data_IF_083217087636
#
_entry.id   IF_083217087636
#
_cell.length_a   1.000
_cell.length_b   1.000
_cell.length_c   1.000
_cell.angle_alpha   90.00
_cell.angle_beta   90.00
_cell.angle_gamma   90.00
#
_symmetry.space_group_name_H-M   'P 1'
#
loop_
_entity.id
_entity.type
_entity.pdbx_description
1 polymer ?
#
# COMPACT_ATOMS: atom_id res chain seq x y z
N UNK A 1 -14.72 19.90 -17.53
CA UNK A 1 -14.63 19.41 -15.50
C UNK A 1 -15.33 18.39 -15.67
N UNK A 2 -15.09 17.11 -15.40
CA UNK A 2 -16.04 15.58 -14.75
C UNK A 2 -16.34 15.92 -13.23
N UNK A 3 -17.59 15.45 -12.68
CA UNK A 3 -17.91 15.94 -11.61
C UNK A 3 -17.59 14.65 -10.47
N UNK A 4 -16.78 15.11 -9.28
CA UNK A 4 -16.15 13.96 -8.80
C UNK A 4 -17.32 14.22 -7.33
N UNK A 5 -17.72 12.72 -7.94
CA UNK A 5 -18.10 11.77 -6.53
C UNK A 5 -17.36 11.53 -5.57
N UNK A 6 -18.08 11.39 -4.16
CA UNK A 6 -17.29 11.29 -2.95
C UNK A 6 -18.09 10.09 -2.69
N UNK A 7 -17.93 9.23 -2.32
CA UNK A 7 -18.59 8.10 -1.29
C UNK A 7 -17.15 7.54 -0.08
N UNK A 8 -17.76 7.66 0.71
CA UNK A 8 -17.02 7.17 2.07
C UNK A 8 -15.38 7.77 2.17
N UNK A 9 -15.60 9.37 1.36
CA UNK A 9 -14.26 9.92 1.07
C UNK A 9 -13.42 9.72 0.58
N UNK A 10 -13.77 8.76 -0.11
CA UNK A 10 -12.86 7.81 -1.90
C UNK A 10 -13.47 8.51 -3.02
N UNK A 11 -12.58 9.30 -3.68
CA UNK A 11 -13.30 9.48 -5.02
C UNK A 11 -13.80 8.60 -6.00
N UNK A 12 -14.96 8.23 -6.80
CA UNK A 12 -14.80 7.75 -7.87
C UNK A 12 -14.46 8.52 -9.56
N UNK A 13 -13.49 8.20 -9.99
CA UNK A 13 -12.82 8.89 -11.27
C UNK A 13 -12.32 7.68 -11.43
N UNK A 14 -12.39 7.86 -12.49
CA UNK A 14 -11.70 6.79 -13.76
C UNK A 14 -10.20 6.55 -14.26
N UNK A 15 -9.91 5.23 -13.46
CA UNK A 15 -8.84 5.00 -13.97
C UNK A 15 -7.59 5.49 -14.98
N UNK A 16 -6.71 6.08 -14.56
CA UNK A 16 -5.90 6.80 -15.47
C UNK A 16 -4.72 5.53 -15.93
N UNK A 17 -3.77 5.81 -17.27
CA UNK A 17 -2.85 4.96 -17.32
C UNK A 17 -1.96 4.77 -16.37
N UNK A 18 -1.59 5.82 -15.35
CA UNK A 18 -0.54 4.88 -14.41
C UNK A 18 -0.66 4.44 -13.16
N UNK A 19 -2.38 4.21 -13.29
CA UNK A 19 -3.24 3.30 -12.26
C UNK A 19 -3.35 1.99 -12.68
N UNK A 20 -3.65 2.04 -14.23
CA UNK A 20 -3.72 0.66 -14.53
C UNK A 20 -2.04 0.08 -14.74
N UNK A 21 -1.34 1.09 -14.88
CA UNK A 21 0.00 -0.19 -15.07
C UNK A 21 0.28 -0.52 -13.60
N UNK A 22 0.10 0.21 -12.68
CA UNK A 22 0.76 -0.17 -11.17
C UNK A 22 -0.25 -1.29 -10.92
N UNK A 23 -1.54 -1.80 -10.99
CA UNK A 23 -2.39 -2.52 -11.02
C UNK A 23 -2.06 -3.67 -11.63
N UNK A 24 -1.55 -3.72 -13.13
CA UNK A 24 -0.94 -5.03 -14.08
C UNK A 24 0.41 -5.30 -13.38
N UNK A 25 1.39 -4.53 -12.72
CA UNK A 25 2.05 -4.99 -12.58
C UNK A 25 2.16 -5.22 -11.23
N UNK A 26 1.13 -5.43 -10.24
CA UNK A 26 0.64 -6.18 -9.30
C UNK A 26 -0.13 -7.36 -9.20
N UNK A 27 -0.63 -7.48 -10.51
CA UNK A 27 -1.62 -8.84 -11.26
C UNK A 27 -0.15 -9.46 -11.42
N UNK A 28 0.70 -9.04 -12.48
CA UNK A 28 2.11 -9.83 -12.93
C UNK A 28 2.89 -10.85 -11.68
N UNK A 29 2.97 -10.14 -10.20
CA UNK A 29 3.86 -10.37 -9.13
C UNK A 29 2.69 -11.36 -8.41
N UNK A 30 1.55 -11.18 -8.85
CA UNK A 30 0.65 -12.03 -8.07
C UNK A 30 0.66 -13.51 -8.70
N UNK A 31 0.58 -13.40 -10.29
CA UNK A 31 1.02 -14.67 -11.55
C UNK A 31 2.07 -15.27 -10.57
N UNK A 32 3.05 -14.76 -11.18
CA UNK A 32 4.51 -15.03 -10.48
C UNK A 32 5.03 -15.58 -9.21
N UNK A 33 4.03 -14.96 -8.47
CA UNK A 33 4.00 -15.51 -6.69
C UNK A 33 3.41 -17.05 -7.04
N UNK A 34 1.99 -17.36 -7.68
CA UNK A 34 1.56 -18.59 -7.86
C UNK A 34 2.13 -19.44 -8.46
N UNK A 35 2.76 -19.19 -9.43
CA UNK A 35 4.02 -19.70 -10.47
C UNK A 35 5.16 -20.35 -9.39
N UNK A 36 5.48 -19.42 -8.59
CA UNK A 36 6.65 -20.05 -7.73
C UNK A 36 6.19 -20.71 -7.04
N UNK A 37 5.03 -20.68 -5.91
CA UNK A 37 4.40 -21.44 -5.05
C UNK A 37 3.94 -23.26 -5.78
N UNK A 38 3.50 -23.39 -6.86
CA UNK A 38 3.49 -24.10 -7.82
C UNK A 38 4.56 -25.15 -8.16
N UNK A 39 5.61 -24.77 -8.76
CA UNK A 39 6.25 -25.02 -9.53
C UNK A 39 7.90 -25.52 -8.87
N UNK A 40 8.62 -24.28 -7.83
CA UNK A 40 9.57 -24.01 -7.04
C UNK A 40 9.28 -24.34 -5.18
N UNK A 41 9.32 -25.21 -5.14
CA UNK A 41 9.15 -25.45 -3.84
C UNK A 41 10.37 -24.71 -2.86
N UNK A 42 11.68 -24.74 -3.27
CA UNK A 42 12.88 -24.57 -2.30
C UNK A 42 12.93 -23.14 -1.87
N UNK A 43 12.09 -22.10 -2.55
CA UNK A 43 12.31 -20.63 -2.61
C UNK A 43 11.07 -19.89 -2.49
N UNK A 44 10.26 -20.79 -1.73
CA UNK A 44 9.09 -20.15 -1.50
C UNK A 44 9.04 -19.07 -0.35
N UNK A 45 9.20 -19.46 0.74
CA UNK A 45 9.64 -17.83 1.75
C UNK A 45 10.39 -16.94 1.46
N UNK A 46 11.33 -17.24 0.74
CA UNK A 46 12.44 -15.35 0.03
C UNK A 46 11.41 -15.13 -0.86
N UNK A 47 10.76 -15.69 -1.82
CA UNK A 47 9.95 -15.31 -2.96
C UNK A 47 8.73 -14.61 -2.70
N UNK A 48 8.08 -15.36 -1.63
CA UNK A 48 6.80 -14.57 -0.77
C UNK A 48 7.52 -13.68 -0.28
N UNK A 49 8.59 -13.44 0.77
CA UNK A 49 9.28 -12.46 1.37
C UNK A 49 9.37 -11.45 0.41
N UNK A 50 9.84 -11.34 -0.29
CA UNK A 50 10.49 -10.53 -1.41
C UNK A 50 9.43 -9.82 -2.14
N UNK A 51 8.22 -10.41 -2.79
CA UNK A 51 7.08 -9.75 -3.32
C UNK A 51 6.31 -9.43 -2.41
N UNK A 52 5.93 -9.50 -1.46
CA UNK A 52 4.87 -9.06 -0.27
C UNK A 52 5.74 -8.00 0.46
N UNK A 53 6.95 -7.85 0.29
CA UNK A 53 7.70 -7.04 0.86
C UNK A 53 7.94 -5.32 -0.48
N UNK A 54 7.70 -6.19 -1.59
CA UNK A 54 7.64 -4.67 -2.22
C UNK A 54 6.38 -3.82 -2.70
N UNK A 55 4.97 -4.84 -2.37
CA UNK A 55 4.28 -4.71 -2.91
C UNK A 55 3.97 -3.47 -0.90
N UNK A 56 4.19 -4.35 -0.55
CA UNK A 56 3.81 -3.65 1.32
C UNK A 56 4.74 -2.10 1.13
N UNK A 57 6.03 -2.12 0.77
CA UNK A 57 6.72 -1.02 1.16
C UNK A 57 6.49 0.07 0.25
N UNK A 58 5.71 -0.23 -1.12
CA UNK A 58 5.36 0.75 -1.78
C UNK A 58 4.08 1.44 -1.42
N UNK A 59 2.92 0.52 -0.81
CA UNK A 59 2.40 1.07 -0.20
C UNK A 59 2.24 1.92 1.30
N UNK A 60 3.56 1.90 2.08
CA UNK A 60 3.88 2.58 3.44
C UNK A 60 5.02 3.64 3.04
N UNK A 61 5.71 4.04 2.13
CA UNK A 61 7.02 4.96 1.79
C UNK A 61 7.04 5.53 0.37
N UNK A 62 6.12 5.78 -0.39
CA UNK A 62 5.74 6.61 -1.09
C UNK A 62 4.34 7.02 -1.45
N UNK A 63 4.35 8.68 -1.94
CA UNK A 63 3.46 9.00 -2.17
C UNK A 63 2.05 8.06 -3.12
N UNK A 64 2.95 6.79 -3.16
CA UNK A 64 1.65 5.94 -4.33
C UNK A 64 0.36 5.98 -3.60
N UNK A 65 0.35 5.92 -2.03
CA UNK A 65 -0.54 6.33 -0.94
C UNK A 65 -1.96 6.75 -1.41
N UNK A 66 -1.35 8.25 -2.57
CA UNK A 66 -2.67 8.97 -3.18
C UNK A 66 -3.45 8.08 -3.77
N UNK A 67 -2.83 7.33 -4.30
CA UNK A 67 -4.13 6.05 -5.67
C UNK A 67 -4.83 5.62 -4.37
N UNK A 68 -4.69 4.95 -3.60
CA UNK A 68 -6.16 4.56 -2.36
C UNK A 68 -7.14 5.72 -1.87
N UNK A 69 -7.20 6.89 -2.43
CA UNK A 69 -8.40 8.21 -2.95
C UNK A 69 -9.38 7.83 -3.82
N UNK A 70 -8.44 7.10 -4.94
CA UNK A 70 -10.08 6.29 -5.69
C UNK A 70 -10.30 5.15 -5.09
N UNK A 71 -11.70 4.57 -5.50
CA UNK A 71 -12.32 3.62 -4.77
C UNK A 71 -12.35 2.81 -5.83
N UNK A 72 -11.94 2.84 -7.39
CA UNK A 72 -12.10 1.44 -7.85
C UNK A 72 -10.08 1.10 -7.90
N UNK A 73 -9.22 1.81 -7.67
CA UNK A 73 -7.98 1.65 -7.50
C UNK A 73 -7.81 0.57 -6.13
N UNK A 74 -8.67 1.19 -4.86
CA UNK A 74 -8.47 0.77 -3.42
C UNK A 74 -9.44 -0.82 -3.60
N UNK A 75 -10.49 -1.05 -4.38
CA UNK A 75 -11.12 -2.23 -4.08
C UNK A 75 -10.58 -3.25 -4.93
N UNK A 76 -9.71 -3.11 -5.91
CA UNK A 76 -9.11 -3.96 -7.33
C UNK A 76 -7.60 -3.66 -6.52
N UNK A 77 -6.89 -3.22 -5.73
CA UNK A 77 -5.83 -3.71 -4.61
C UNK A 77 -6.19 -4.62 -3.85
N UNK A 78 -7.40 -4.58 -3.19
CA UNK A 78 -7.84 -5.07 -1.58
C UNK A 78 -8.21 -6.70 -2.55
N UNK A 79 -8.65 -6.67 -3.32
CA UNK A 79 -8.76 -8.18 -3.75
C UNK A 79 -7.70 -8.54 -4.64
N UNK A 80 -6.92 -8.01 -4.77
CA UNK A 80 -5.33 -8.60 -5.55
C UNK A 80 -4.76 -8.95 -4.02
N UNK A 81 -4.44 -8.23 -3.13
CA UNK A 81 -4.10 -8.08 -1.77
C UNK A 81 -4.73 -9.66 -1.18
N UNK A 82 -5.80 -9.98 -1.89
CA UNK A 82 -6.84 -11.37 -0.55
C UNK A 82 -6.63 -12.04 -1.41
N UNK A 83 -5.86 -12.43 -2.76
CA UNK A 83 -5.59 -13.35 -3.63
C UNK A 83 -4.24 -13.46 -3.09
N UNK A 84 -3.01 -12.98 -2.57
CA UNK A 84 -1.88 -13.63 -1.82
C UNK A 84 -2.13 -14.45 -0.66
N UNK A 85 -3.37 -14.88 -0.36
CA UNK A 85 -3.10 -15.55 0.81
C UNK A 85 -3.64 -16.96 0.90
N UNK A 86 -3.29 -16.90 -0.76
CA UNK A 86 -3.39 -19.06 -1.03
C UNK A 86 -2.36 -19.86 0.16
N UNK A 87 -0.86 -19.50 0.03
CA UNK A 87 0.06 -20.02 0.83
C UNK A 87 -0.32 -20.19 2.31
N UNK A 88 -1.34 -19.47 3.28
CA UNK A 88 -1.12 -19.53 4.57
C UNK A 88 0.04 -19.54 5.39
N UNK A 89 0.67 -18.24 4.77
CA UNK A 89 2.07 -17.98 4.99
C UNK A 89 1.54 -16.32 5.84
N UNK A 90 1.79 -16.36 7.62
CA UNK A 90 1.94 -15.01 7.72
C UNK A 90 2.40 -13.59 6.81
N UNK A 91 3.48 -14.27 6.02
CA UNK A 91 3.98 -12.72 5.23
C UNK A 91 3.41 -12.51 4.01
N UNK A 92 2.67 -13.58 3.70
CA UNK A 92 1.72 -13.65 2.42
C UNK A 92 0.64 -12.51 2.85
N UNK A 93 0.04 -12.19 4.12
CA UNK A 93 -1.01 -11.27 4.46
C UNK A 93 -0.42 -10.25 4.72
N UNK A 94 1.06 -9.24 4.27
CA UNK A 94 1.56 -7.61 4.63
C UNK A 94 0.97 -7.26 3.56
N UNK A 95 0.44 -7.25 1.86
CA UNK A 95 0.15 -6.49 1.19
C UNK A 95 -1.32 -5.94 2.10
N UNK A 96 -2.10 -6.89 2.47
CA UNK A 96 -3.36 -6.33 3.01
C UNK A 96 -3.10 -5.69 3.96
N UNK A 97 -2.37 -6.01 5.46
CA UNK A 97 -2.10 -5.73 6.62
C UNK A 97 -1.54 -3.84 6.06
N UNK A 98 -0.60 -3.97 5.14
CA UNK A 98 -0.14 -2.56 4.74
C UNK A 98 -1.29 -1.74 4.36
N UNK A 99 -2.17 -2.39 3.33
CA UNK A 99 -3.13 -1.48 2.65
C UNK A 99 -4.16 -1.05 4.29
N UNK A 100 -4.73 -2.26 4.60
CA UNK A 100 -5.39 -1.24 5.79
C UNK A 100 -4.61 -0.22 6.87
N UNK A 101 -3.69 -0.79 7.26
CA UNK A 101 -2.98 -0.18 7.86
C UNK A 101 -2.72 2.11 6.90
N UNK A 102 -2.54 2.18 5.66
CA UNK A 102 -2.73 2.74 5.04
C UNK A 102 -4.25 3.56 5.49
N UNK A 103 -5.02 2.84 4.75
CA UNK A 103 -6.48 3.47 5.03
C UNK A 103 -6.59 3.96 6.18
N UNK A 104 -6.50 3.47 7.49
CA UNK A 104 -6.34 3.10 8.66
C UNK A 104 -5.82 4.91 9.49
N UNK A 105 -4.50 5.46 8.87
CA UNK A 105 -3.70 6.26 9.17
C UNK A 105 -4.30 7.65 7.97
N UNK A 106 -4.68 7.09 6.91
CA UNK A 106 -5.39 8.54 6.17
C UNK A 106 -6.78 8.86 6.69
N UNK A 107 -7.50 7.92 7.55
CA UNK A 107 -8.98 8.25 8.14
C UNK A 107 -8.44 8.73 9.42
N UNK A 108 -7.81 8.71 9.92
CA UNK A 108 -7.14 9.62 11.59
C UNK A 108 -6.45 10.53 11.01
N UNK A 109 -6.23 11.06 10.00
CA UNK A 109 -5.60 12.11 9.69
C UNK A 109 -6.68 13.09 8.96
N UNK A 110 -7.25 12.91 8.20
CA UNK A 110 -8.78 13.58 8.05
C UNK A 110 -9.66 13.73 9.27
N UNK A 111 -10.01 12.87 9.91
CA UNK A 111 -10.68 13.14 11.09
C UNK A 111 -9.99 14.34 11.61
N UNK A 112 -9.00 14.24 12.35
CA UNK A 112 -7.92 15.19 13.14
C UNK A 112 -8.13 16.94 12.40
N UNK A 113 -7.63 16.64 11.13
CA UNK A 113 -7.01 17.76 10.05
C UNK A 113 -8.30 18.21 9.30
N UNK A 114 -9.47 18.04 8.71
CA UNK A 114 -10.24 17.85 7.76
C UNK A 114 -9.82 18.24 6.07
N UNK A 115 -8.85 17.63 6.11
CA UNK A 115 -8.36 17.60 4.71
C UNK A 115 -7.18 16.18 4.13
N UNK A 116 -7.21 16.13 3.20
CA UNK A 116 -6.51 14.73 2.23
C UNK A 116 -4.93 14.05 3.42
N UNK A 117 -4.62 13.19 3.67
CA UNK A 117 -3.27 13.03 3.66
C UNK A 117 -2.23 13.24 2.52
N UNK A 118 -1.08 13.55 2.47
CA UNK A 118 0.13 13.54 1.84
C UNK A 118 1.06 13.22 1.98
N UNK A 119 1.36 11.59 1.33
CA UNK A 119 2.35 10.58 2.11
C UNK A 119 3.68 11.84 1.67
N UNK A 120 5.18 11.77 2.61
CA UNK A 120 5.87 12.41 2.16
C UNK A 120 7.03 10.98 1.35
N UNK A 121 7.55 11.09 0.12
CA UNK A 121 8.40 10.46 -0.48
C UNK A 121 9.54 10.06 0.78
N UNK A 122 9.98 8.65 1.00
CA UNK A 122 11.14 8.04 1.56
C UNK A 122 12.02 7.58 1.33
N UNK A 123 13.64 7.55 1.60
CA UNK A 123 14.78 7.40 0.82
C UNK A 123 16.06 7.93 1.05
N UNK A 124 17.00 6.64 1.29
CA UNK A 124 18.18 7.03 1.77
C UNK A 124 18.02 7.52 3.11
N UNK A 125 17.59 7.33 3.91
CA UNK A 125 16.83 8.02 5.38
C UNK A 125 16.14 9.40 5.66
N UNK A 126 15.97 9.86 4.36
CA UNK A 126 14.95 11.55 3.98
C UNK A 126 13.62 11.50 3.77
N UNK A 127 13.52 12.24 4.39
CA UNK A 127 11.83 12.58 3.59
C UNK A 127 11.61 13.42 3.02
N UNK A 128 11.50 13.42 1.28
CA UNK A 128 11.10 15.06 0.82
C UNK A 128 9.75 14.68 0.34
N UNK A 129 9.62 16.49 0.44
CA UNK A 129 7.84 16.82 0.02
C UNK A 129 7.26 16.49 -1.00
N UNK A 130 6.37 15.55 -1.04
CA UNK A 130 5.50 15.42 -2.27
C UNK A 130 4.47 16.78 -2.51
N UNK A 131 4.14 17.40 -3.99
CA UNK A 131 3.38 17.89 -4.11
C UNK A 131 1.95 17.15 -4.63
N UNK A 132 1.08 17.28 -3.88
CA UNK A 132 -0.20 16.47 -4.64
C UNK A 132 -0.80 17.76 -5.86
N UNK A 133 -0.45 16.64 -7.37
CA UNK A 133 -1.46 17.80 -8.09
C UNK A 133 -2.72 17.54 -8.06
N UNK A 134 -3.60 16.91 -6.93
CA UNK A 134 -4.56 16.35 -7.06
C UNK A 134 -5.26 17.77 -5.88
N UNK A 135 -4.34 17.76 -4.67
CA UNK A 135 -4.70 18.55 -3.92
C UNK A 135 -4.01 19.79 -3.77
N UNK A 136 -3.68 20.49 -5.08
CA UNK A 136 -2.76 21.38 -5.36
C UNK A 136 -1.97 22.16 -4.33
N UNK A 137 -1.16 21.33 -3.32
CA UNK A 137 -0.73 21.63 -2.03
C UNK A 137 0.36 20.35 -1.71
N UNK A 138 1.32 20.86 -0.99
CA UNK A 138 2.50 20.34 -0.92
C UNK A 138 1.66 19.23 0.75
N UNK A 139 2.38 18.48 1.10
CA UNK A 139 2.86 17.80 2.41
C UNK A 139 3.61 18.62 3.41
N UNK A 140 2.63 19.21 4.63
CA UNK A 140 3.48 19.51 5.53
C UNK A 140 4.22 18.82 6.89
N UNK A 141 4.39 19.35 7.94
CA UNK A 141 5.37 18.87 9.01
C UNK A 141 4.47 17.73 9.73
N UNK A 142 2.86 18.31 9.76
CA UNK A 142 1.42 17.42 10.08
C UNK A 142 1.88 15.98 9.40
N UNK A 143 1.87 15.91 8.06
CA UNK A 143 1.77 15.20 7.04
C UNK A 143 3.12 14.62 6.60
N UNK A 144 4.28 14.98 7.27
CA UNK A 144 5.63 14.27 7.73
C UNK A 144 5.29 13.37 8.92
N UNK A 145 4.89 13.96 10.00
CA UNK A 145 4.58 13.14 11.46
C UNK A 145 3.73 11.69 11.04
N UNK A 146 2.37 11.91 10.33
CA UNK A 146 1.82 11.28 9.97
C UNK A 146 2.60 9.69 9.14
N UNK A 147 3.30 10.44 8.22
CA UNK A 147 4.36 9.74 7.05
C UNK A 147 5.23 8.71 7.99
N UNK A 148 5.74 9.39 9.32
CA UNK A 148 6.35 8.42 10.25
C UNK A 148 6.17 7.63 10.31
N UNK A 149 4.54 7.64 11.55
CA UNK A 149 3.93 6.44 12.01
C UNK A 149 3.68 5.56 11.01
N UNK A 150 3.31 6.20 9.69
CA UNK A 150 3.16 4.72 8.82
C UNK A 150 4.37 3.92 8.75
N UNK A 151 5.11 4.66 8.18
CA UNK A 151 6.49 3.73 8.02
C UNK A 151 6.62 3.22 9.58
N UNK A 152 6.43 3.27 10.63
CA UNK A 152 6.83 2.72 11.95
C UNK A 152 6.13 1.80 11.97
N UNK A 153 5.21 1.62 12.21
CA UNK A 153 4.24 0.33 12.49
C UNK A 153 3.75 -0.30 11.41
N UNK A 154 4.27 -0.01 10.05
CA UNK A 154 4.45 -0.67 8.97
C UNK A 154 5.90 -1.50 9.34
N UNK A 155 6.76 -1.36 9.69
CA UNK A 155 8.28 -2.14 10.31
C UNK A 155 7.75 -3.30 11.11
N UNK A 156 7.05 -2.97 12.40
CA UNK A 156 6.26 -3.27 13.47
C UNK A 156 5.41 -4.33 12.77
N UNK A 157 4.59 -4.32 11.94
CA UNK A 157 3.82 -5.32 11.05
C UNK A 157 4.65 -6.12 10.37
N UNK A 158 5.58 -5.74 9.72
CA UNK A 158 6.91 -6.87 8.90
C UNK A 158 7.42 -7.71 10.39
N UNK A 159 7.61 -7.03 10.81
CA UNK A 159 8.64 -8.13 12.10
C UNK A 159 7.92 -8.73 12.73
N UNK A 160 5.99 -8.73 13.22
CA UNK A 160 5.53 -9.37 13.50
C UNK A 160 5.20 -10.51 12.83
N UNK A 161 5.17 -10.04 11.32
CA UNK A 161 4.75 -11.20 10.22
C UNK A 161 5.52 -12.33 10.23
N UNK A 162 6.81 -12.03 10.13
CA UNK A 162 8.23 -12.69 10.68
C UNK A 162 8.29 -13.28 11.78
N UNK A 163 7.92 -13.12 12.63
CA UNK A 163 8.36 -13.61 14.19
C UNK A 163 7.33 -14.53 14.02
N UNK A 164 6.08 -14.88 13.74
CA UNK A 164 4.92 -15.79 13.64
C UNK A 164 5.26 -16.56 12.32
N UNK A 165 5.70 -16.17 11.41
CA UNK A 165 5.64 -17.50 10.44
C UNK A 165 7.39 -18.17 10.54
N UNK A 166 8.26 -17.67 10.89
CA UNK A 166 9.14 -18.65 11.47
C UNK A 166 8.63 -19.38 13.05
N UNK A 167 7.55 -19.49 13.15
CA UNK A 167 7.46 -20.25 14.38
C UNK A 167 6.42 -21.68 14.12
N UNK A 168 6.31 -21.47 12.42
CA UNK A 168 4.95 -22.72 11.83
C UNK A 168 6.43 -23.65 11.04
#
# INVERSE_FOLDING_TARGET
MERKFIIGKLEVRKLILSDILYLFLYVIALLYYIYILKYKSADKFVTSFLISWIISITTISSPFGLRFRNIYFSIIWLLISIAFFINNSFISILPLLTFFQYHLIRLIFWKKNKREFIPYETGRGNMYRYKSNFEKRYGDLTDKKYTKILLVSGILIVGFCLIVDSKK
#
